data_IF_564420956105
#
_entry.id   IF_564420956105
#
_cell.length_a   1.000
_cell.length_b   1.000
_cell.length_c   1.000
_cell.angle_alpha   90.00
_cell.angle_beta   90.00
_cell.angle_gamma   90.00
#
_symmetry.space_group_name_H-M   'P 1'
#
loop_
_entity.id
_entity.type
_entity.pdbx_description
1 polymer ?
#
# COMPACT_ATOMS: atom_id res chain seq x y z
N UNK A 1 -1.04 16.45 -30.57
CA UNK A 1 -1.84 17.52 -29.50
C UNK A 1 -2.94 16.47 -29.03
N UNK A 2 -2.33 15.72 -28.22
CA UNK A 2 -3.66 14.78 -27.47
C UNK A 2 -4.63 15.71 -26.77
N UNK A 3 -6.00 15.96 -26.75
CA UNK A 3 -6.50 16.24 -26.17
C UNK A 3 -6.78 15.25 -24.75
N UNK A 4 -6.70 16.08 -23.93
CA UNK A 4 -6.73 16.22 -22.29
C UNK A 4 -7.77 15.38 -22.51
N UNK A 5 -8.55 14.23 -22.29
CA UNK A 5 -9.77 13.55 -22.53
C UNK A 5 -10.26 14.14 -20.70
N UNK A 6 -11.05 14.63 -20.87
CA UNK A 6 -12.02 15.67 -19.96
C UNK A 6 -13.22 14.45 -19.54
N UNK A 7 -12.89 13.63 -18.37
CA UNK A 7 -13.75 12.78 -18.30
C UNK A 7 -15.68 13.39 -17.83
N UNK A 8 -16.08 13.04 -18.50
CA UNK A 8 -17.53 13.32 -18.60
C UNK A 8 -18.42 12.01 -18.17
N UNK A 9 -19.42 12.41 -17.63
CA UNK A 9 -20.84 11.11 -17.31
C UNK A 9 -21.05 10.47 -18.39
N UNK A 10 -20.93 10.87 -19.22
CA UNK A 10 -21.09 9.92 -20.42
C UNK A 10 -19.54 8.85 -20.78
N UNK A 11 -18.79 9.36 -20.51
CA UNK A 11 -17.26 8.47 -20.38
C UNK A 11 -17.78 7.17 -19.40
N UNK A 12 -18.43 7.89 -17.84
CA UNK A 12 -18.12 6.99 -16.63
C UNK A 12 -19.53 5.63 -17.31
N UNK A 13 -20.55 5.82 -18.32
CA UNK A 13 -21.50 4.96 -18.53
C UNK A 13 -20.43 4.15 -19.63
N UNK A 14 -20.00 4.30 -20.27
CA UNK A 14 -19.18 3.67 -21.35
C UNK A 14 -17.72 2.95 -20.46
N UNK A 15 -17.38 3.36 -19.44
CA UNK A 15 -16.28 2.54 -18.82
C UNK A 15 -17.02 1.32 -18.07
N UNK A 16 -17.66 1.60 -17.25
CA UNK A 16 -18.62 0.73 -16.01
C UNK A 16 -19.20 -0.41 -17.70
N UNK A 17 -19.74 0.15 -18.72
CA UNK A 17 -20.44 -0.83 -19.71
C UNK A 17 -19.10 -1.96 -20.51
N UNK A 18 -17.82 -0.88 -21.03
CA UNK A 18 -16.42 -2.07 -21.00
C UNK A 18 -16.86 -2.78 -20.21
N UNK A 19 -16.75 -2.61 -19.06
CA UNK A 19 -16.74 -3.62 -17.71
C UNK A 19 -17.72 -5.11 -17.66
N UNK A 20 -18.67 -4.58 -18.73
CA UNK A 20 -19.82 -5.40 -18.01
C UNK A 20 -20.49 -5.93 -16.52
N UNK A 21 -20.39 -4.26 -15.95
CA UNK A 21 -20.48 -4.56 -14.59
C UNK A 21 -22.24 -4.40 -13.95
N UNK A 22 -22.45 -4.46 -12.70
CA UNK A 22 -23.80 -4.36 -12.74
C UNK A 22 -24.18 -3.07 -12.13
N UNK A 23 -25.33 -2.91 -12.17
CA UNK A 23 -26.12 -1.47 -12.00
C UNK A 23 -25.97 -0.60 -10.94
N UNK A 24 -25.65 -1.44 -9.75
CA UNK A 24 -25.25 -1.16 -8.28
C UNK A 24 -23.86 -0.43 -8.42
N UNK A 25 -22.85 -1.05 -9.25
CA UNK A 25 -21.47 -0.42 -9.06
C UNK A 25 -21.18 0.76 -9.94
N UNK A 26 -22.06 0.95 -11.07
CA UNK A 26 -22.04 2.03 -11.73
C UNK A 26 -22.46 3.20 -11.21
N UNK A 27 -23.42 2.83 -10.22
CA UNK A 27 -24.20 3.72 -9.34
C UNK A 27 -23.11 4.13 -8.52
N UNK A 28 -22.48 3.45 -8.12
CA UNK A 28 -21.35 4.07 -6.79
C UNK A 28 -20.08 4.87 -7.81
N UNK A 29 -19.97 4.51 -8.98
CA UNK A 29 -18.87 5.24 -9.94
C UNK A 29 -19.32 6.45 -10.24
N UNK A 30 -21.25 6.67 -10.52
CA UNK A 30 -21.37 8.13 -10.93
C UNK A 30 -21.31 9.13 -9.78
N UNK A 31 -22.25 8.15 -8.54
CA UNK A 31 -21.90 9.37 -7.18
C UNK A 31 -20.47 9.57 -7.18
N UNK A 32 -19.59 8.84 -7.36
CA UNK A 32 -17.92 9.27 -7.00
C UNK A 32 -17.21 9.76 -7.90
N UNK A 33 -17.94 9.87 -8.94
CA UNK A 33 -17.54 11.11 -10.38
C UNK A 33 -18.11 12.73 -10.11
N UNK A 34 -19.63 12.53 -9.30
CA UNK A 34 -19.74 13.92 -9.03
C UNK A 34 -18.89 14.10 -7.78
N UNK A 35 -19.09 13.71 -6.88
CA UNK A 35 -18.24 13.78 -5.88
C UNK A 35 -16.29 14.47 -5.39
N UNK A 36 -15.67 14.11 -6.99
CA UNK A 36 -14.66 13.60 -7.27
C UNK A 36 -14.45 15.69 -8.03
N UNK A 37 -16.04 15.77 -8.46
CA UNK A 37 -15.86 17.20 -9.34
C UNK A 37 -15.99 18.38 -8.23
N UNK A 38 -16.36 17.88 -6.99
CA UNK A 38 -16.72 18.85 -5.65
C UNK A 38 -15.95 19.25 -4.58
N UNK A 39 -15.34 17.82 -4.07
CA UNK A 39 -14.10 17.90 -3.25
C UNK A 39 -12.80 18.03 -3.26
N UNK A 40 -11.98 18.95 -2.86
CA UNK A 40 -10.59 19.06 -2.52
C UNK A 40 -9.72 17.83 -2.63
N UNK A 41 -8.52 18.61 -3.02
CA UNK A 41 -8.14 17.47 -2.53
C UNK A 41 -7.36 17.12 -1.24
N UNK A 42 -7.00 16.25 -1.27
CA UNK A 42 -6.25 15.58 0.23
C UNK A 42 -5.32 16.91 1.26
N UNK A 43 -5.38 17.08 2.23
CA UNK A 43 -4.61 17.87 3.30
C UNK A 43 -3.59 17.04 3.38
N UNK A 44 -1.96 17.18 3.04
CA UNK A 44 -1.08 16.67 2.55
C UNK A 44 0.00 17.67 4.12
N UNK A 45 0.38 17.30 5.16
CA UNK A 45 1.14 17.71 5.73
C UNK A 45 2.21 18.45 5.65
N UNK A 46 2.72 19.93 5.29
CA UNK A 46 4.15 20.56 4.48
C UNK A 46 4.68 19.82 3.46
N UNK A 47 3.51 18.66 2.74
CA UNK A 47 3.90 18.87 0.93
C UNK A 47 2.64 19.51 0.31
N UNK A 48 2.96 20.63 -0.90
CA UNK A 48 2.08 20.79 -1.46
C UNK A 48 1.69 20.06 -2.90
N UNK A 49 1.21 19.70 -3.09
CA UNK A 49 0.00 18.34 -3.95
C UNK A 49 -0.55 19.13 -4.71
N UNK A 50 -0.92 20.23 -4.91
CA UNK A 50 -1.65 20.76 -5.76
C UNK A 50 -1.02 21.23 -7.69
N UNK A 51 0.34 20.40 -7.91
CA UNK A 51 0.58 20.76 -8.74
C UNK A 51 1.02 20.03 -9.30
N UNK A 52 0.98 18.45 -8.57
CA UNK A 52 1.30 16.95 -9.02
C UNK A 52 0.03 16.60 -9.91
N UNK A 53 0.47 15.89 -10.84
CA UNK A 53 -0.49 15.08 -11.76
C UNK A 53 -1.48 13.48 -11.19
N UNK A 54 -2.23 13.61 -10.55
CA UNK A 54 -3.39 12.09 -9.99
C UNK A 54 -4.16 12.17 -10.73
N UNK A 55 -5.01 12.92 -12.04
CA UNK A 55 -5.84 12.24 -12.49
C UNK A 55 -5.83 12.54 -14.20
N UNK A 56 -5.16 13.29 -14.66
CA UNK A 56 -5.18 13.77 -16.11
C UNK A 56 -4.26 12.49 -16.78
N UNK A 57 -4.97 11.91 -17.49
CA UNK A 57 -4.24 11.01 -18.23
C UNK A 57 -4.77 10.88 -19.95
N UNK A 58 -4.18 10.07 -20.53
CA UNK A 58 -4.75 10.13 -22.16
C UNK A 58 -5.80 9.16 -23.00
N UNK A 59 -5.35 7.73 -22.48
CA UNK A 59 -6.43 6.95 -22.86
C UNK A 59 -7.03 6.22 -21.24
N UNK A 60 -7.67 4.94 -21.58
CA UNK A 60 -8.13 3.95 -20.78
C UNK A 60 -7.97 2.67 -21.75
N UNK A 61 -7.51 1.78 -21.37
CA UNK A 61 -7.38 0.31 -22.28
C UNK A 61 -8.49 -0.29 -21.50
N UNK A 62 -9.25 -0.94 -22.68
CA UNK A 62 -10.49 -1.77 -22.54
C UNK A 62 -10.27 -3.19 -21.44
N UNK A 63 -11.10 -3.10 -20.63
CA UNK A 63 -11.38 -4.44 -19.62
C UNK A 63 -11.44 -5.71 -20.28
N UNK A 64 -10.53 -6.53 -20.44
CA UNK A 64 -10.38 -8.16 -20.50
C UNK A 64 -11.09 -8.62 -19.67
N UNK A 65 -12.38 -9.42 -19.95
CA UNK A 65 -12.68 -10.76 -18.89
C UNK A 65 -11.80 -11.84 -18.92
N UNK A 66 -11.59 -12.20 -18.05
CA UNK A 66 -10.73 -13.60 -17.49
C UNK A 66 -8.97 -13.73 -17.73
N UNK A 67 -8.22 -14.45 -17.16
CA UNK A 67 -6.64 -14.49 -17.53
C UNK A 67 -6.91 -14.82 -18.99
N UNK A 68 -5.40 -13.60 -19.01
CA UNK A 68 -5.15 -13.91 -20.53
C UNK A 68 -4.05 -14.69 -20.92
N UNK A 69 -3.45 -15.17 -20.25
CA UNK A 69 -1.95 -15.68 -20.10
C UNK A 69 -0.97 -15.30 -20.91
N UNK A 70 -1.15 -14.18 -20.90
CA UNK A 70 0.28 -13.49 -21.58
C UNK A 70 1.90 -13.61 -20.70
N UNK A 71 2.69 -13.93 -21.83
CA UNK A 71 4.05 -13.72 -21.48
C UNK A 71 4.35 -12.70 -20.61
N UNK A 72 4.99 -13.46 -19.59
CA UNK A 72 5.21 -12.07 -17.84
C UNK A 72 7.04 -11.93 -18.48
N UNK A 73 6.82 -10.27 -18.20
CA UNK A 73 8.85 -10.03 -18.48
C UNK A 73 9.34 -10.63 -17.40
N UNK A 74 10.39 -10.65 -17.54
CA UNK A 74 11.88 -11.89 -17.14
C UNK A 74 11.39 -11.25 -15.26
N UNK A 75 11.57 -9.43 -15.35
CA UNK A 75 11.97 -9.19 -13.65
C UNK A 75 10.46 -9.66 -12.91
N UNK A 76 9.09 -10.06 -14.12
CA UNK A 76 7.95 -9.78 -13.15
C UNK A 76 8.06 -11.92 -12.71
N UNK A 77 8.31 -12.61 -13.47
CA UNK A 77 8.48 -13.46 -13.41
C UNK A 77 9.71 -14.20 -12.32
N UNK A 78 10.54 -13.56 -12.20
CA UNK A 78 11.37 -13.58 -11.33
C UNK A 78 11.18 -13.65 -9.22
N UNK A 79 9.68 -12.58 -9.29
CA UNK A 79 9.03 -12.51 -8.37
C UNK A 79 7.68 -13.25 -7.77
N UNK A 80 7.56 -14.24 -8.82
CA UNK A 80 6.64 -15.64 -8.68
C UNK A 80 7.28 -16.61 -8.96
N UNK A 81 6.97 -17.29 -8.21
CA UNK A 81 7.13 -18.99 -8.36
C UNK A 81 5.95 -19.89 -9.18
N UNK A 82 6.45 -19.48 -10.54
CA UNK A 82 5.23 -19.77 -11.69
C UNK A 82 4.74 -21.15 -11.75
N UNK A 83 6.43 -21.91 -10.98
CA UNK A 83 6.29 -23.42 -11.78
C UNK A 83 5.39 -24.17 -10.50
N UNK A 84 5.45 -23.59 -9.10
CA UNK A 84 4.95 -24.09 -8.20
C UNK A 84 3.56 -24.32 -8.13
N UNK A 85 3.13 -25.83 -8.25
CA UNK A 85 1.65 -25.86 -8.23
C UNK A 85 1.13 -25.62 -6.67
N UNK A 86 1.62 -25.50 -5.58
CA UNK A 86 1.30 -24.89 -4.43
C UNK A 86 1.58 -23.83 -3.93
N UNK A 87 2.07 -22.98 -5.09
CA UNK A 87 1.49 -21.37 -4.58
C UNK A 87 0.63 -21.13 -4.73
N UNK A 88 0.21 -19.92 -4.42
CA UNK A 88 -1.09 -19.20 -4.39
C UNK A 88 -0.69 -17.68 -5.09
N UNK A 89 -1.20 -17.40 -6.17
CA UNK A 89 -0.84 -15.90 -7.08
C UNK A 89 -1.64 -15.54 -7.98
N UNK A 90 -1.36 -14.06 -7.86
CA UNK A 90 -2.40 -13.28 -9.01
C UNK A 90 -0.77 -12.26 -9.83
N UNK A 91 -0.86 -12.22 -10.99
CA UNK A 91 -0.16 -11.14 -11.74
C UNK A 91 -1.23 -10.19 -12.32
N UNK A 92 -1.17 -9.13 -12.39
CA UNK A 92 -1.92 -8.03 -13.37
C UNK A 92 -0.94 -7.26 -14.28
N UNK A 93 -0.74 -7.18 -15.49
CA UNK A 93 -0.54 -6.40 -16.14
C UNK A 93 -1.27 -5.08 -16.76
N UNK A 94 -0.81 -3.88 -16.68
CA UNK A 94 -2.22 -2.45 -16.43
C UNK A 94 -3.38 -3.17 -15.43
N UNK A 95 -4.74 -3.53 -16.23
CA UNK A 95 -5.71 -3.34 -15.95
C UNK A 95 -6.06 -4.88 -16.30
N UNK A 96 -5.25 -5.99 -16.93
CA UNK A 96 -5.48 -7.12 -17.39
C UNK A 96 -5.33 -7.99 -16.31
N UNK A 97 -6.16 -8.93 -16.05
CA UNK A 97 -5.33 -10.39 -15.17
C UNK A 97 -4.80 -10.96 -16.12
N UNK A 98 -3.35 -11.42 -15.56
CA UNK A 98 -2.31 -12.23 -16.64
C UNK A 98 -2.29 -13.34 -16.19
N UNK A 99 -2.16 -13.54 -14.63
CA UNK A 99 -2.07 -14.86 -14.18
C UNK A 99 -2.71 -15.01 -12.96
N UNK A 100 -3.57 -16.44 -12.38
CA UNK A 100 -4.50 -16.08 -11.21
C UNK A 100 -4.04 -18.00 -11.34
N UNK A 101 -3.60 -18.06 -10.01
CA UNK A 101 -3.66 -19.50 -9.28
C UNK A 101 -4.07 -19.36 -7.70
N UNK A 102 -4.89 -20.38 -7.61
CA UNK A 102 -5.48 -20.53 -6.08
C UNK A 102 -5.36 -22.38 -5.88
N UNK A 103 -5.14 -22.50 -4.81
CA UNK A 103 -5.01 -24.55 -4.76
C UNK A 103 -6.53 -24.80 -4.33
N UNK A 104 -6.76 -25.67 -5.17
CA UNK A 104 -8.05 -26.21 -4.68
C UNK A 104 -8.63 -26.38 -3.80
N UNK A 105 -7.83 -26.83 -2.48
CA UNK A 105 -8.46 -27.05 -1.09
C UNK A 105 -8.84 -26.00 -0.27
N UNK A 106 -8.24 -24.26 -0.82
CA UNK A 106 -8.32 -23.37 -0.01
C UNK A 106 -9.87 -22.84 -1.53
N UNK A 107 -10.41 -22.82 -2.39
CA UNK A 107 -11.25 -23.08 -3.34
C UNK A 107 -13.00 -24.29 -2.64
N UNK A 108 -12.06 -25.40 -1.81
CA UNK A 108 -13.18 -25.93 -1.29
C UNK A 108 -13.78 -25.56 0.28
N UNK A 109 -12.23 -25.01 0.58
CA UNK A 109 -12.72 -24.49 2.41
C UNK A 109 -13.83 -22.83 2.05
N UNK A 110 -13.85 -22.43 0.62
CA UNK A 110 -14.49 -20.94 0.34
C UNK A 110 -13.90 -19.65 0.24
N UNK A 111 -12.39 -20.14 0.31
CA UNK A 111 -11.42 -19.69 -0.08
C UNK A 111 -12.20 -18.07 -1.44
N UNK A 112 -11.96 -16.75 -1.46
CA UNK A 112 -12.32 -16.22 -2.65
C UNK A 112 -11.01 -15.62 -3.00
N UNK A 113 -10.22 -15.64 -4.35
CA UNK A 113 -9.21 -14.66 -4.53
C UNK A 113 -9.45 -14.77 -6.39
N UNK A 114 -9.80 -13.29 -6.69
CA UNK A 114 -9.94 -13.08 -7.88
C UNK A 114 -10.21 -11.57 -8.10
N UNK A 115 -10.03 -11.01 -9.20
CA UNK A 115 -9.71 -9.52 -9.92
C UNK A 115 -11.26 -9.01 -8.98
N UNK A 116 -10.87 -7.39 -8.87
CA UNK A 116 -11.88 -7.22 -8.41
C UNK A 116 -12.71 -6.99 -9.40
N UNK A 117 -12.59 -6.75 -10.53
CA UNK A 117 -14.21 -6.46 -11.41
C UNK A 117 -15.07 -7.95 -11.51
N UNK A 118 -14.49 -8.81 -11.46
CA UNK A 118 -15.20 -10.20 -11.63
C UNK A 118 -15.78 -10.32 -9.93
N UNK A 119 -14.90 -9.77 -9.10
CA UNK A 119 -15.63 -10.17 -7.87
C UNK A 119 -16.90 -9.36 -7.34
N UNK A 120 -17.06 -8.12 -8.20
CA UNK A 120 -18.33 -7.02 -8.04
C UNK A 120 -19.14 -7.90 -8.95
N UNK A 121 -19.17 -8.47 -9.55
CA UNK A 121 -20.14 -9.32 -10.75
C UNK A 121 -20.64 -10.71 -10.20
N UNK A 122 -19.43 -12.09 -9.72
CA UNK A 122 -19.70 -12.91 -9.11
C UNK A 122 -20.05 -13.23 -7.65
N UNK A 123 -19.37 -11.97 -6.41
CA UNK A 123 -19.70 -11.87 -5.28
C UNK A 123 -20.03 -10.55 -4.84
N UNK A 124 -21.46 -10.15 -5.51
CA UNK A 124 -21.78 -8.97 -5.12
C UNK A 124 -22.38 -8.48 -3.93
N UNK A 125 -23.06 -9.48 -2.87
CA UNK A 125 -23.17 -9.37 -1.73
C UNK A 125 -22.07 -9.46 -0.86
N UNK A 126 -20.69 -9.96 -0.52
CA UNK A 126 -19.63 -9.91 -0.16
C UNK A 126 -19.23 -8.11 -0.75
N UNK A 127 -18.86 -7.91 -2.03
CA UNK A 127 -18.37 -6.99 -2.21
C UNK A 127 -18.94 -5.57 -1.66
N UNK A 128 -20.35 -6.20 -1.67
CA UNK A 128 -21.01 -4.61 -1.43
C UNK A 128 -20.90 -4.31 0.27
N UNK A 129 -21.09 -5.45 0.75
CA UNK A 129 -21.14 -5.51 2.23
C UNK A 129 -19.59 -4.20 2.62
N UNK A 130 -18.53 -4.68 2.18
CA UNK A 130 -17.00 -4.45 2.69
C UNK A 130 -16.62 -3.10 1.85
N UNK A 131 -16.57 -2.94 0.01
CA UNK A 131 -15.84 -2.34 -0.60
C UNK A 131 -16.68 -0.55 -0.79
N UNK A 132 -15.47 0.04 0.07
CA UNK A 132 -15.67 1.49 0.65
C UNK A 132 -16.61 1.64 1.56
N UNK A 133 -16.61 1.05 2.42
CA UNK A 133 -17.52 1.02 3.38
C UNK A 133 -17.20 1.79 4.50
N UNK A 134 -16.31 0.97 5.54
CA UNK A 134 -15.79 0.87 7.30
C UNK A 134 -14.58 1.07 6.87
N UNK A 135 -13.59 0.96 5.95
CA UNK A 135 -12.21 0.99 6.22
C UNK A 135 -11.54 2.70 5.43
N UNK A 136 -12.09 2.76 4.28
CA UNK A 136 -11.99 3.83 3.48
C UNK A 136 -13.89 4.15 2.85
N UNK A 137 -13.97 5.67 3.30
CA UNK A 137 -15.07 6.16 2.60
C UNK A 137 -14.89 6.69 1.12
N UNK A 138 -15.65 6.92 0.19
CA UNK A 138 -15.96 7.24 -1.60
C UNK A 138 -15.43 8.77 -1.58
N UNK A 139 -16.02 9.25 -0.19
CA UNK A 139 -15.66 10.76 -0.47
C UNK A 139 -15.19 11.25 0.47
N UNK A 140 -13.75 11.18 1.26
CA UNK A 140 -12.99 11.68 2.27
C UNK A 140 -12.62 12.74 1.71
N UNK A 141 -12.09 12.39 0.62
CA UNK A 141 -11.29 13.64 -0.43
C UNK A 141 -11.82 13.41 -2.45
N UNK A 142 -11.15 14.30 -3.14
CA UNK A 142 -10.97 14.28 -4.26
C UNK A 142 -10.16 12.80 -4.88
N UNK A 143 -8.97 12.48 -4.15
CA UNK A 143 -8.67 11.46 -4.89
C UNK A 143 -9.29 10.25 -4.59
N UNK A 144 -9.60 9.78 -3.20
CA UNK A 144 -11.11 8.37 -2.83
C UNK A 144 -11.57 8.33 -4.24
N UNK A 145 -12.69 9.94 -4.48
CA UNK A 145 -13.45 10.07 -4.76
C UNK A 145 -13.23 9.45 -6.60
N UNK A 146 -11.72 10.29 -6.96
CA UNK A 146 -11.35 9.73 -8.21
C UNK A 146 -11.45 8.27 -8.43
N UNK A 147 -10.80 7.47 -7.00
CA UNK A 147 -10.12 6.06 -7.29
C UNK A 147 -11.69 5.36 -7.30
N UNK A 148 -12.67 5.77 -6.60
CA UNK A 148 -14.06 4.88 -6.62
C UNK A 148 -14.56 4.75 -7.99
N UNK A 149 -14.47 6.02 -8.97
CA UNK A 149 -14.90 6.39 -10.17
C UNK A 149 -14.39 5.79 -11.34
N UNK A 150 -12.73 5.12 -11.34
CA UNK A 150 -11.97 4.81 -12.35
C UNK A 150 -11.37 3.61 -11.32
N UNK A 151 -11.44 2.66 -10.98
CA UNK A 151 -11.23 1.48 -10.21
C UNK A 151 -11.25 0.67 -11.27
N UNK A 152 -9.71 0.08 -11.87
CA UNK A 152 -9.73 -0.73 -13.02
C UNK A 152 -9.25 -2.07 -12.84
N UNK A 153 -8.16 -2.08 -11.84
CA UNK A 153 -7.25 -3.14 -11.32
C UNK A 153 -7.62 -3.41 -9.87
N UNK A 154 -6.60 -4.32 -9.37
CA UNK A 154 -6.67 -5.18 -8.25
C UNK A 154 -7.53 -6.32 -7.62
N UNK A 155 -7.33 -6.89 -6.31
CA UNK A 155 -8.33 -7.59 -6.40
C UNK A 155 -8.68 -8.13 -5.16
N UNK A 156 -10.08 -9.00 -4.69
CA UNK A 156 -10.64 -9.41 -3.80
C UNK A 156 -10.32 -10.28 -2.93
N UNK A 157 -9.89 -10.71 -2.16
CA UNK A 157 -9.64 -11.90 -1.27
C UNK A 157 -10.45 -12.05 -0.01
N UNK A 158 -11.43 -12.77 -0.04
CA UNK A 158 -12.12 -13.07 1.22
C UNK A 158 -11.68 -14.89 1.76
N UNK A 159 -11.48 -14.68 3.03
CA UNK A 159 -11.34 -15.43 4.06
C UNK A 159 -12.25 -16.24 4.65
N UNK A 160 -13.31 -17.32 4.35
CA UNK A 160 -14.59 -17.62 5.37
C UNK A 160 -13.89 -17.58 7.26
N UNK A 161 -14.94 -17.78 7.79
CA UNK A 161 -14.91 -18.12 9.00
C UNK A 161 -14.37 -19.42 9.09
N UNK A 162 -13.35 -19.41 10.33
CA UNK A 162 -12.80 -20.64 10.93
C UNK A 162 -11.65 -21.48 9.87
N UNK A 163 -11.13 -20.46 8.93
CA UNK A 163 -10.50 -20.77 7.68
C UNK A 163 -8.87 -20.26 7.74
N UNK A 164 -8.20 -21.12 8.39
CA UNK A 164 -6.70 -20.56 8.32
C UNK A 164 -6.09 -20.86 6.80
N UNK A 165 -5.31 -19.81 6.38
CA UNK A 165 -4.54 -19.91 4.93
C UNK A 165 -3.16 -20.38 5.42
N UNK A 166 -2.48 -21.73 5.12
CA UNK A 166 -1.15 -21.99 5.94
C UNK A 166 -0.47 -21.00 4.77
N UNK A 167 -0.11 -21.65 3.50
CA UNK A 167 0.40 -20.97 2.44
C UNK A 167 0.11 -19.54 2.48
N UNK A 168 1.14 -18.23 1.97
CA UNK A 168 1.08 -16.94 1.77
C UNK A 168 0.65 -16.64 -0.06
N UNK A 169 0.07 -16.18 -0.23
CA UNK A 169 -1.18 -15.53 -1.16
C UNK A 169 -0.54 -14.09 -1.58
N UNK A 170 0.03 -14.01 -2.89
CA UNK A 170 0.89 -13.66 -3.11
C UNK A 170 0.09 -12.13 -4.54
N UNK A 171 -0.13 -11.06 -4.87
CA UNK A 171 -0.48 -10.85 -6.04
C UNK A 171 1.30 -10.14 -6.05
N UNK A 172 1.04 -9.85 -7.53
CA UNK A 172 1.99 -8.71 -8.49
C UNK A 172 1.64 -7.75 -9.43
N UNK A 173 1.51 -6.38 -9.39
CA UNK A 173 0.89 -5.42 -10.07
C UNK A 173 1.92 -4.72 -10.56
N UNK A 174 1.73 -4.76 -12.13
CA UNK A 174 3.03 -4.28 -13.22
C UNK A 174 1.58 -3.26 -13.88
N UNK A 175 2.87 -2.10 -14.01
CA UNK A 175 2.43 -1.19 -15.15
C UNK A 175 3.41 -1.15 -15.98
N UNK A 176 2.97 -1.59 -16.82
CA UNK A 176 3.87 -1.74 -18.33
C UNK A 176 3.54 -0.55 -19.28
N UNK A 177 1.93 0.01 -19.36
CA UNK A 177 1.93 1.41 -20.38
C UNK A 177 1.58 1.99 -19.49
N UNK A 178 2.24 3.45 -19.62
CA UNK A 178 1.59 4.56 -18.31
C UNK A 178 0.84 5.55 -19.08
N UNK A 179 0.16 5.36 -19.74
CA UNK A 179 -0.65 5.80 -20.97
C UNK A 179 -2.11 5.70 -20.72
N UNK A 180 -2.30 4.99 -19.37
CA UNK A 180 -3.44 4.36 -18.76
C UNK A 180 -3.17 4.68 -17.52
N UNK A 181 -3.86 5.56 -16.59
CA UNK A 181 -3.72 5.03 -14.86
C UNK A 181 -4.13 3.81 -14.08
N UNK A 182 -3.25 3.56 -13.44
CA UNK A 182 -3.21 1.95 -12.65
C UNK A 182 -3.84 2.53 -11.52
N UNK A 183 -5.57 2.06 -11.52
CA UNK A 183 -6.00 2.43 -10.27
C UNK A 183 -6.71 1.11 -9.28
N UNK A 184 -5.56 0.68 -9.11
CA UNK A 184 -5.85 -0.81 -8.47
C UNK A 184 -7.17 -0.32 -6.49
N UNK A 185 -7.69 -1.59 -6.69
CA UNK A 185 -8.23 -2.00 -5.43
C UNK A 185 -7.82 -3.23 -4.88
N UNK A 186 -7.64 -3.34 -3.75
CA UNK A 186 -7.50 -4.36 -3.09
C UNK A 186 -8.41 -4.17 -1.89
N UNK A 187 -9.57 -5.45 -1.87
CA UNK A 187 -10.55 -5.75 -0.96
C UNK A 187 -10.30 -7.10 -0.27
N UNK A 188 -9.38 -6.97 0.98
CA UNK A 188 -8.48 -8.29 1.79
C UNK A 188 -9.67 -8.42 2.82
N UNK A 189 -10.64 -9.50 3.18
CA UNK A 189 -11.16 -9.79 4.16
C UNK A 189 -11.27 -11.19 4.86
N UNK A 190 -10.23 -11.03 5.93
CA UNK A 190 -10.46 -12.19 7.07
C UNK A 190 -11.38 -12.09 8.23
N UNK A 191 -12.58 -13.02 7.52
CA UNK A 191 -13.84 -13.24 8.77
C UNK A 191 -13.65 -13.68 9.73
N UNK A 192 -14.46 -14.11 10.85
CA UNK A 192 -14.06 -14.62 12.45
C UNK A 192 -13.46 -15.95 12.02
N UNK A 193 -12.80 -15.76 13.08
CA UNK A 193 -11.49 -16.98 13.66
C UNK A 193 -10.82 -17.23 12.15
N UNK A 194 -10.41 -16.84 11.05
CA UNK A 194 -9.72 -16.95 10.23
C UNK A 194 -8.68 -16.01 9.84
N UNK A 195 -7.66 -16.55 9.08
CA UNK A 195 -5.87 -15.96 9.60
C UNK A 195 -5.88 -16.28 7.94
N UNK A 196 -4.48 -15.35 7.10
CA UNK A 196 -3.88 -14.94 6.04
C UNK A 196 -2.75 -14.33 6.21
N UNK A 197 -1.53 -14.84 5.56
CA UNK A 197 -0.58 -13.70 5.03
C UNK A 197 -1.15 -13.35 3.62
N UNK A 198 -0.45 -11.64 3.38
CA UNK A 198 -1.46 -11.77 2.16
C UNK A 198 0.28 -10.83 1.72
N UNK A 199 0.82 -10.89 0.47
CA UNK A 199 2.31 -10.22 -0.24
C UNK A 199 1.85 -9.03 -1.36
N UNK A 200 1.96 -8.43 -1.70
CA UNK A 200 1.52 -7.72 -2.44
C UNK A 200 2.91 -6.82 -3.23
N UNK A 201 3.40 -6.58 -4.45
CA UNK A 201 4.15 -6.00 -5.02
C UNK A 201 3.75 -5.00 -6.39
N UNK A 202 4.11 -3.61 -6.32
CA UNK A 202 3.72 -2.85 -7.30
C UNK A 202 5.36 -2.72 -8.26
N UNK A 203 5.14 -3.21 -9.30
CA UNK A 203 6.44 -2.91 -10.43
C UNK A 203 6.75 -1.93 -11.54
N UNK A 204 7.27 -1.11 -12.08
CA UNK A 204 6.85 -0.60 -13.48
C UNK A 204 8.00 -1.27 -14.39
N UNK A 205 7.95 -1.87 -15.45
CA UNK A 205 8.26 -2.54 -16.73
C UNK A 205 8.85 -1.42 -17.51
N UNK A 206 7.92 -0.59 -17.98
CA UNK A 206 8.27 0.41 -19.00
C UNK A 206 9.65 1.17 -18.77
N UNK A 207 10.00 1.62 -20.13
CA UNK A 207 11.18 2.04 -19.86
C UNK A 207 11.24 3.62 -19.85
N UNK A 208 10.10 4.33 -20.20
CA UNK A 208 9.89 5.83 -20.20
C UNK A 208 8.44 5.88 -19.48
N UNK A 209 8.05 5.21 -18.19
CA UNK A 209 6.91 5.25 -17.76
C UNK A 209 6.63 6.79 -17.17
N UNK A 210 5.69 7.38 -17.91
CA UNK A 210 4.75 8.84 -17.54
C UNK A 210 3.57 8.61 -17.12
N UNK A 211 3.16 8.20 -15.80
CA UNK A 211 1.43 7.69 -15.54
C UNK A 211 1.04 7.92 -13.99
N UNK A 212 0.05 6.88 -13.77
CA UNK A 212 -0.41 7.62 -12.94
C UNK A 212 -0.89 6.45 -11.93
N UNK A 213 -0.68 6.46 -10.61
CA UNK A 213 -0.94 5.06 -9.77
C UNK A 213 -1.63 5.26 -8.50
N UNK A 214 -3.20 5.25 -8.30
CA UNK A 214 -3.90 5.07 -7.48
C UNK A 214 -4.14 4.21 -7.07
N UNK A 215 -3.69 3.41 -5.65
CA UNK A 215 -3.98 2.23 -5.00
C UNK A 215 -4.52 2.19 -4.11
N UNK A 216 -5.79 1.77 -3.20
CA UNK A 216 -6.33 1.55 -2.40
C UNK A 216 -7.08 0.12 -1.85
N UNK A 217 -6.37 0.12 -0.56
CA UNK A 217 -6.55 -1.08 -0.04
C UNK A 217 -7.43 -1.00 1.42
N UNK A 218 -8.53 -2.19 1.28
CA UNK A 218 -8.95 -2.42 2.52
C UNK A 218 -8.84 -3.69 3.34
N UNK A 219 -8.28 -4.01 4.16
CA UNK A 219 -7.78 -4.82 5.18
C UNK A 219 -8.55 -4.74 5.88
N UNK A 220 -9.45 -6.00 5.89
CA UNK A 220 -10.54 -5.87 7.10
C UNK A 220 -10.30 -7.61 7.68
N UNK A 221 -10.59 -7.22 9.33
CA UNK A 221 -9.85 -8.45 10.27
C UNK A 221 -11.12 -8.44 10.99
N UNK A 222 -12.24 -9.48 10.51
CA UNK A 222 -13.73 -9.27 11.87
C UNK A 222 -13.01 -10.28 12.80
N UNK A 223 -14.07 -10.22 14.23
CA UNK A 223 -13.69 -11.01 15.26
C UNK A 223 -12.31 -12.03 15.18
N UNK A 224 -11.65 -12.13 16.17
CA UNK A 224 -10.62 -13.34 16.14
C UNK A 224 -9.68 -13.62 15.16
N UNK A 225 -9.72 -12.70 13.85
CA UNK A 225 -9.34 -13.08 12.93
C UNK A 225 -7.66 -12.31 12.87
N UNK A 226 -6.63 -12.92 11.84
CA UNK A 226 -5.27 -12.58 11.92
C UNK A 226 -5.03 -12.78 10.54
N UNK A 227 -4.84 -10.70 10.14
CA UNK A 227 -3.54 -10.66 9.28
C UNK A 227 -2.27 -10.35 9.45
N UNK A 228 -1.40 -11.02 8.42
CA UNK A 228 -0.17 -10.36 7.91
C UNK A 228 -0.15 -10.12 6.09
N UNK A 229 0.25 -8.44 6.45
CA UNK A 229 -0.09 -7.60 5.17
C UNK A 229 1.70 -7.19 4.55
N UNK A 230 2.69 -7.96 3.76
CA UNK A 230 3.55 -7.32 3.24
C UNK A 230 2.95 -6.62 1.84
N UNK A 231 3.70 -5.24 1.58
CA UNK A 231 3.70 -4.74 0.87
C UNK A 231 5.23 -4.04 0.18
N UNK A 232 5.06 -4.27 -0.84
CA UNK A 232 6.29 -3.54 -1.56
C UNK A 232 6.10 -2.65 -2.80
N UNK A 233 5.96 -1.68 -2.50
CA UNK A 233 5.81 -0.44 -3.98
C UNK A 233 7.16 0.11 -4.96
N UNK A 234 7.36 -0.39 -5.74
CA UNK A 234 8.73 -0.23 -6.45
C UNK A 234 8.35 0.46 -7.84
N UNK A 235 7.69 1.75 -8.00
CA UNK A 235 7.78 2.21 -9.35
C UNK A 235 8.07 3.59 -9.61
N UNK A 236 8.20 3.79 -11.05
CA UNK A 236 9.41 4.59 -11.68
C UNK A 236 9.53 6.07 -11.22
N UNK A 237 10.20 6.83 -11.61
CA UNK A 237 10.38 8.36 -11.16
C UNK A 237 9.25 8.72 -11.87
N UNK A 238 8.92 8.66 -12.95
CA UNK A 238 8.02 9.82 -13.57
C UNK A 238 6.54 9.30 -13.50
N UNK A 239 6.09 8.30 -12.17
CA UNK A 239 4.71 8.22 -11.90
C UNK A 239 4.40 8.73 -10.55
N UNK A 240 3.89 9.45 -10.79
CA UNK A 240 2.52 10.52 -9.76
C UNK A 240 1.72 9.02 -8.75
N UNK A 241 2.47 9.10 -7.82
CA UNK A 241 1.69 7.87 -6.63
C UNK A 241 0.78 8.74 -5.75
N UNK A 242 -0.36 7.32 -5.44
CA UNK A 242 -1.08 8.23 -4.39
C UNK A 242 -1.77 6.86 -4.16
N UNK A 243 -1.18 6.61 -2.85
CA UNK A 243 -1.54 4.82 -1.75
C UNK A 243 -2.19 5.53 -0.91
N UNK A 244 -3.25 4.24 -0.67
CA UNK A 244 -4.19 4.73 0.78
C UNK A 244 -4.50 2.97 1.14
N UNK A 245 -3.77 2.62 2.30
CA UNK A 245 -3.57 1.57 3.03
C UNK A 245 -4.91 1.83 3.99
N UNK A 246 -5.88 1.30 4.14
CA UNK A 246 -6.51 1.14 5.51
C UNK A 246 -7.04 -0.28 6.19
N UNK A 247 -6.48 -0.33 7.20
CA UNK A 247 -7.25 -1.37 7.98
C UNK A 247 -8.70 -1.30 9.06
N UNK A 248 -8.85 -2.14 8.98
CA UNK A 248 -10.10 -2.07 9.77
C UNK A 248 -10.61 -3.10 10.81
N UNK A 249 -9.84 -3.06 12.18
CA UNK A 249 -9.62 -4.15 12.84
C UNK A 249 -11.14 -4.59 14.16
N UNK A 250 -11.51 -5.67 13.79
CA UNK A 250 -12.65 -6.47 14.92
C UNK A 250 -12.09 -6.88 16.30
N UNK A 251 -12.75 -7.49 17.29
CA UNK A 251 -12.41 -7.48 18.52
C UNK A 251 -11.71 -8.63 18.71
N UNK A 252 -10.50 -8.96 19.07
CA UNK A 252 -9.39 -10.12 19.58
C UNK A 252 -8.52 -10.22 18.62
N UNK A 253 -8.62 -9.38 17.24
CA UNK A 253 -8.35 -9.14 15.65
C UNK A 253 -6.75 -8.97 16.01
N UNK A 254 -6.15 -9.16 14.76
CA UNK A 254 -4.85 -8.54 14.39
C UNK A 254 -4.66 -7.82 12.95
N UNK A 255 -3.95 -7.02 12.97
CA UNK A 255 -3.36 -6.67 11.48
C UNK A 255 -1.62 -6.34 11.93
N UNK A 256 -0.49 -7.20 11.12
CA UNK A 256 0.50 -6.75 10.76
C UNK A 256 0.36 -6.47 9.61
N UNK A 257 1.55 -5.11 9.58
CA UNK A 257 1.82 -4.56 8.21
C UNK A 257 3.54 -4.60 8.32
N UNK A 258 3.84 -4.96 6.77
CA UNK A 258 5.26 -4.61 6.40
C UNK A 258 5.53 -3.67 5.39
N UNK A 259 6.15 -3.04 5.06
CA UNK A 259 5.64 -2.25 3.72
C UNK A 259 7.01 -1.76 3.49
N UNK A 260 7.06 -1.60 2.50
CA UNK A 260 8.40 -1.29 1.40
C UNK A 260 8.11 0.24 0.69
N UNK A 261 8.25 1.41 1.17
CA UNK A 261 7.79 2.37 0.28
C UNK A 261 9.16 2.80 -0.35
N UNK A 262 9.06 2.34 -1.85
CA UNK A 262 10.39 2.22 -2.96
C UNK A 262 9.87 2.52 -3.77
N UNK A 263 8.89 3.22 -3.92
CA UNK A 263 9.19 4.50 -5.51
C UNK A 263 10.18 5.20 -5.92
N UNK A 264 10.10 5.88 -6.87
CA UNK A 264 10.99 6.62 -7.20
C UNK A 264 10.78 8.13 -7.66
N UNK A 265 9.36 8.38 -8.05
CA UNK A 265 8.27 9.10 -8.31
C UNK A 265 7.76 9.92 -6.89
N UNK A 266 7.37 10.95 -7.35
CA UNK A 266 6.46 12.14 -6.28
C UNK A 266 5.34 10.59 -5.79
N UNK A 267 5.00 10.55 -4.72
CA UNK A 267 4.42 9.91 -3.69
C UNK A 267 3.82 10.38 -2.70
N UNK A 268 2.38 10.08 -2.32
CA UNK A 268 1.57 10.46 -0.74
C UNK A 268 1.28 8.97 -1.19
N UNK A 269 1.75 8.64 0.58
CA UNK A 269 1.27 6.86 0.96
C UNK A 269 0.32 7.30 2.22
N UNK A 270 -0.15 6.82 2.64
CA UNK A 270 -1.06 6.83 4.07
C UNK A 270 -1.74 6.01 4.16
N UNK A 271 -0.76 5.00 5.54
CA UNK A 271 -1.50 3.96 6.04
C UNK A 271 -2.24 4.20 7.54
N UNK A 272 -3.63 4.05 7.57
CA UNK A 272 -4.66 4.37 8.78
C UNK A 272 -5.22 2.87 9.09
N UNK A 273 -5.15 2.85 10.33
CA UNK A 273 -5.79 1.30 11.04
C UNK A 273 -6.28 1.79 12.17
N UNK A 274 -7.55 1.30 12.15
CA UNK A 274 -8.60 1.32 13.19
C UNK A 274 -8.97 0.76 13.70
N UNK A 275 -8.82 0.16 15.15
CA UNK A 275 -8.85 -0.56 16.11
C UNK A 275 -10.27 -0.27 16.89
N UNK A 276 -10.98 -1.21 16.31
CA UNK A 276 -12.62 -1.04 16.45
C UNK A 276 -13.07 -1.79 17.82
N UNK A 277 -12.36 -2.85 17.58
CA UNK A 277 -12.72 -3.65 18.71
C UNK A 277 -12.11 -3.94 20.21
N UNK A 278 -12.81 -4.45 21.26
CA UNK A 278 -11.33 -5.07 22.22
C UNK A 278 -10.47 -5.73 21.55
N UNK A 279 -9.45 -5.78 22.46
CA UNK A 279 -8.45 -6.66 22.36
C UNK A 279 -7.97 -6.62 20.74
N UNK A 280 -8.27 -5.66 20.44
CA UNK A 280 -7.44 -5.77 18.63
C UNK A 280 -5.56 -5.20 18.93
N UNK A 281 -5.47 -5.31 17.77
CA UNK A 281 -3.60 -4.94 17.88
C UNK A 281 -3.56 -4.50 16.17
N UNK A 282 -2.56 -3.53 16.33
CA UNK A 282 -2.20 -3.18 14.88
C UNK A 282 -0.61 -2.81 15.15
N UNK A 283 0.05 -3.47 14.00
CA UNK A 283 1.96 -3.27 14.21
C UNK A 283 2.13 -2.73 12.93
N UNK A 284 2.42 -1.74 12.76
CA UNK A 284 3.20 -1.29 11.48
C UNK A 284 4.35 -1.11 11.37
N UNK A 285 5.13 -1.75 10.46
CA UNK A 285 6.74 -1.77 10.10
C UNK A 285 6.88 -0.88 8.64
N UNK A 286 7.71 -0.16 8.95
CA UNK A 286 7.80 0.89 7.28
C UNK A 286 8.99 0.93 7.06
N UNK A 287 9.58 0.57 5.43
CA UNK A 287 10.91 1.10 5.26
C UNK A 287 11.18 1.64 3.68
N UNK A 288 11.81 2.91 3.78
CA UNK A 288 12.16 3.58 2.84
C UNK A 288 12.97 3.80 2.30
N UNK A 289 13.57 4.00 1.04
CA UNK A 289 14.71 4.81 0.70
C UNK A 289 14.54 6.08 -0.53
N UNK A 290 15.03 6.80 0.07
CA UNK A 290 14.78 7.74 -1.53
C UNK A 290 16.02 8.13 -2.22
N UNK A 291 15.91 8.40 -3.50
CA UNK A 291 17.22 9.04 -4.00
C UNK A 291 16.34 9.98 -5.19
N UNK A 292 17.31 10.50 -5.98
CA UNK A 292 16.98 11.46 -7.28
C UNK A 292 16.24 12.99 -6.25
N UNK A 293 15.17 13.28 -7.00
CA UNK A 293 14.59 14.42 -6.30
C UNK A 293 13.14 14.38 -5.99
N UNK A 294 12.74 13.25 -5.26
CA UNK A 294 11.46 12.73 -5.67
C UNK A 294 11.13 13.18 -3.69
N UNK A 295 9.84 13.72 -3.99
CA UNK A 295 9.08 13.66 -2.79
C UNK A 295 8.02 13.07 -2.44
N UNK A 296 8.52 12.37 -1.37
CA UNK A 296 7.44 11.46 -0.47
C UNK A 296 6.69 11.82 0.72
N UNK A 297 5.01 11.86 1.09
CA UNK A 297 4.84 12.27 2.22
C UNK A 297 4.25 10.60 3.01
N UNK A 298 4.69 9.95 3.72
CA UNK A 298 4.35 8.92 4.48
C UNK A 298 3.59 9.42 6.15
N UNK A 299 2.35 9.06 5.75
CA UNK A 299 1.58 9.04 7.11
C UNK A 299 1.05 7.71 7.71
N UNK A 300 1.74 7.25 8.54
CA UNK A 300 1.07 6.26 9.46
C UNK A 300 0.22 6.85 10.78
N UNK A 301 -1.52 5.67 10.53
CA UNK A 301 -2.24 6.09 11.69
C UNK A 301 -2.94 4.99 12.20
N UNK A 302 -2.62 4.93 13.97
CA UNK A 302 -3.35 4.01 14.44
C UNK A 302 -4.26 4.62 14.95
N UNK A 303 -5.46 4.16 15.47
CA UNK A 303 -6.50 4.79 16.13
C UNK A 303 -7.38 4.06 16.91
N UNK A 304 -7.24 3.95 18.46
CA UNK A 304 -7.90 3.10 19.15
C UNK A 304 -9.03 3.85 19.43
N UNK A 305 -10.08 3.36 18.92
CA UNK A 305 -11.33 2.56 19.35
C UNK A 305 -11.97 1.62 21.05
N UNK A 306 -11.03 0.40 20.97
CA UNK A 306 -11.56 -0.34 21.74
C UNK A 306 -10.90 -0.62 22.64
N UNK A 307 -10.65 -0.92 24.12
CA UNK A 307 -10.38 -1.25 24.84
C UNK A 307 -8.96 -2.04 24.54
N UNK A 308 -8.08 -2.05 25.71
CA UNK A 308 -6.61 -3.59 25.67
C UNK A 308 -6.31 -3.44 24.23
N UNK A 309 -6.45 -2.48 23.82
CA UNK A 309 -5.87 -2.59 22.28
C UNK A 309 -4.41 -1.70 21.88
N UNK A 310 -3.63 -2.82 21.26
CA UNK A 310 -2.41 -2.31 21.17
C UNK A 310 -1.81 -1.94 19.72
N UNK A 311 -1.30 -0.81 19.71
CA UNK A 311 -0.90 -0.10 18.35
C UNK A 311 0.46 0.31 18.28
N UNK A 312 1.68 -0.49 17.41
CA UNK A 312 2.89 -0.32 17.25
C UNK A 312 2.86 0.45 15.76
N UNK A 313 4.21 1.27 16.13
CA UNK A 313 4.50 2.19 14.37
C UNK A 313 6.51 2.42 14.70
N UNK A 314 6.86 1.40 13.54
CA UNK A 314 8.10 1.15 13.36
C UNK A 314 8.38 1.65 11.96
N UNK A 315 8.83 2.87 11.88
CA UNK A 315 9.47 3.47 10.29
C UNK A 315 10.82 4.58 10.32
N UNK A 316 11.76 3.61 9.54
CA UNK A 316 12.79 3.52 9.14
C UNK A 316 13.13 4.39 7.96
N UNK A 317 13.62 5.51 7.32
CA UNK A 317 13.84 5.68 6.16
C UNK A 317 15.23 6.01 5.88
N UNK A 318 15.87 5.94 4.95
CA UNK A 318 16.99 6.83 4.44
C UNK A 318 16.70 8.06 3.11
N UNK A 319 17.21 8.92 3.03
CA UNK A 319 17.66 9.93 1.94
C UNK A 319 18.72 10.44 1.22
N UNK A 320 18.93 9.99 0.11
CA UNK A 320 20.19 10.64 -0.77
C UNK A 320 19.89 11.62 -1.68
N UNK A 321 20.88 11.91 -2.14
CA UNK A 321 20.74 13.39 -3.26
C UNK A 321 20.15 14.32 -2.86
N UNK A 322 18.98 14.38 -3.47
CA UNK A 322 18.06 15.75 -3.06
C UNK A 322 16.52 15.30 -2.68
N UNK A 323 16.10 14.28 -2.86
CA UNK A 323 15.11 13.60 -2.14
C UNK A 323 15.05 13.99 -0.74
N UNK A 324 13.17 14.21 -0.73
CA UNK A 324 12.58 14.06 0.52
C UNK A 324 11.68 13.41 0.80
N UNK A 325 11.16 13.00 2.30
CA UNK A 325 10.54 12.60 3.15
C UNK A 325 10.01 12.90 4.11
N UNK A 326 8.89 13.22 4.50
CA UNK A 326 8.31 13.53 5.58
C UNK A 326 7.46 12.20 5.82
N UNK A 327 7.80 11.53 7.46
CA UNK A 327 7.26 10.74 8.02
C UNK A 327 6.35 11.19 9.19
N UNK A 328 5.05 10.69 9.12
CA UNK A 328 3.78 11.58 9.65
C UNK A 328 3.53 10.25 10.89
N UNK A 329 3.85 10.03 12.17
CA UNK A 329 3.54 9.20 12.65
C UNK A 329 2.13 9.58 13.73
N UNK A 330 1.06 8.79 14.02
CA UNK A 330 0.16 9.26 14.47
C UNK A 330 -0.61 7.98 15.17
N UNK A 331 -0.63 8.50 16.72
CA UNK A 331 -1.17 7.61 18.09
C UNK A 331 -2.41 8.02 18.45
N UNK A 332 -3.72 7.61 18.05
CA UNK A 332 -4.64 8.30 18.32
C UNK A 332 -5.76 7.20 19.45
N UNK A 333 -5.38 7.62 20.70
CA UNK A 333 -6.36 7.07 20.99
C UNK A 333 -7.96 7.91 21.81
N UNK A 334 -8.44 7.21 21.61
CA UNK A 334 -9.77 7.78 21.72
C UNK A 334 -10.31 7.51 23.50
N UNK A 335 -11.49 8.26 23.51
CA UNK A 335 -12.41 8.16 24.60
C UNK A 335 -12.81 6.81 24.88
N UNK A 336 -12.47 6.47 26.28
CA UNK A 336 -13.48 4.96 26.30
C UNK A 336 -12.91 3.71 25.66
N UNK A 337 -11.45 3.82 24.86
CA UNK A 337 -10.35 2.96 24.66
C UNK A 337 -9.59 2.82 25.90
N UNK A 338 -9.53 2.76 27.22
CA UNK A 338 -9.11 2.62 28.33
C UNK A 338 -8.14 1.19 28.20
N UNK A 339 -7.13 0.90 28.88
CA UNK A 339 -5.76 0.02 29.22
C UNK A 339 -5.03 0.07 27.99
N UNK A 340 -5.35 0.83 26.50
CA UNK A 340 -5.01 0.78 25.05
C UNK A 340 -3.16 1.14 25.20
N UNK A 341 -2.65 0.78 24.46
CA UNK A 341 -1.14 0.90 24.29
C UNK A 341 -0.74 1.39 23.17
N UNK A 342 0.38 2.52 22.99
CA UNK A 342 0.32 3.10 21.33
C UNK A 342 1.91 3.57 21.36
N UNK A 343 2.40 2.91 20.87
CA UNK A 343 3.89 3.41 20.65
C UNK A 343 4.34 3.98 19.15
N UNK A 344 5.53 4.46 19.10
CA UNK A 344 5.63 5.03 18.02
C UNK A 344 7.00 4.94 17.85
N UNK A 345 7.92 4.57 16.92
CA UNK A 345 9.33 5.05 16.79
C UNK A 345 9.48 5.30 14.81
N UNK A 346 10.45 6.55 15.02
CA UNK A 346 10.19 6.91 13.52
C UNK A 346 11.51 7.80 13.30
N UNK A 347 12.43 7.33 12.57
CA UNK A 347 13.77 7.34 12.55
C UNK A 347 13.97 7.76 10.88
N UNK A 348 14.95 8.78 10.52
CA UNK A 348 15.03 9.40 9.06
C UNK A 348 16.68 9.58 9.19
N UNK A 349 18.03 8.79 7.90
CA UNK A 349 19.17 9.44 7.62
C UNK A 349 19.17 10.01 6.60
N UNK A 350 19.57 11.05 6.45
CA UNK A 350 20.21 11.82 5.28
C UNK A 350 21.61 11.16 5.31
N UNK A 351 22.08 10.92 3.65
CA UNK A 351 22.90 10.53 3.06
C UNK A 351 24.02 11.88 2.48
N UNK A 352 22.87 13.07 2.06
CA UNK A 352 23.92 14.01 0.88
C UNK A 352 23.05 15.25 1.77
N UNK A 353 24.18 16.26 1.63
CA UNK A 353 23.78 17.62 1.75
C UNK A 353 22.27 18.12 1.86
N UNK A 354 21.75 17.87 0.64
CA UNK A 354 20.89 18.32 0.14
C UNK A 354 19.35 17.08 0.11
N UNK A 355 19.83 16.31 0.92
CA UNK A 355 18.79 14.98 1.35
C UNK A 355 18.05 16.20 2.31
N UNK A 356 16.40 15.48 2.33
CA UNK A 356 15.85 15.97 3.53
C UNK A 356 15.07 14.94 4.07
N UNK A 357 14.72 14.61 5.65
CA UNK A 357 14.22 14.05 5.95
C UNK A 357 13.23 14.34 7.96
N UNK A 358 11.96 14.63 7.36
CA UNK A 358 11.29 14.90 8.84
C UNK A 358 10.94 14.15 8.97
N UNK A 359 10.65 13.91 10.83
CA UNK A 359 9.91 12.75 11.29
C UNK A 359 8.91 13.89 12.49
N UNK A 360 7.66 13.56 12.33
CA UNK A 360 6.47 13.91 13.13
C UNK A 360 5.87 12.97 13.63
N UNK A 361 6.22 13.13 15.10
CA UNK A 361 5.19 12.20 15.83
C UNK A 361 4.25 13.02 16.74
N UNK A 362 2.77 12.24 16.57
CA UNK A 362 1.98 12.67 17.21
C UNK A 362 1.11 12.02 17.22
N UNK A 363 0.75 12.31 19.48
CA UNK A 363 0.10 11.28 19.91
C UNK A 363 -1.23 12.02 20.35
N UNK A 364 -2.03 11.97 19.65
CA UNK A 364 -3.69 12.57 20.26
C UNK A 364 -4.30 11.43 21.27
N UNK A 365 -4.45 11.93 22.28
CA UNK A 365 -5.05 11.24 23.60
C UNK A 365 -6.16 11.33 24.68
N UNK A 366 -6.99 10.82 23.99
CA UNK A 366 -8.67 11.63 24.50
C UNK A 366 -9.04 10.59 26.04
N UNK A 367 -8.21 9.68 26.54
CA UNK A 367 -8.37 8.85 27.30
C UNK A 367 -7.10 8.75 28.80
N UNK A 368 -7.78 8.42 29.64
CA UNK A 368 -6.73 8.71 30.89
C UNK A 368 -5.67 7.44 31.62
N UNK A 369 -6.80 6.43 31.65
CA UNK A 369 -6.37 5.12 31.66
C UNK A 369 -5.71 4.46 30.40
N UNK A 370 -4.11 5.02 29.92
CA UNK A 370 -3.92 4.12 29.00
C UNK A 370 -1.91 4.49 29.02
N UNK A 371 -1.27 3.98 28.01
CA UNK A 371 -0.03 4.33 27.66
C UNK A 371 0.48 4.65 26.70
N UNK A 372 1.03 5.64 26.15
CA UNK A 372 1.30 6.00 25.24
C UNK A 372 2.67 6.64 25.34
N UNK A 373 3.47 5.97 24.27
CA UNK A 373 5.47 6.28 23.66
C UNK A 373 5.68 7.17 22.46
N UNK A 374 6.41 8.29 22.45
CA UNK A 374 7.08 8.29 21.12
C UNK A 374 8.17 8.24 20.82
N UNK A 375 9.50 8.03 20.18
CA UNK A 375 10.38 8.40 19.75
C UNK A 375 10.48 8.81 18.13
N UNK A 376 11.08 9.84 18.22
CA UNK A 376 11.79 10.06 16.51
C UNK A 376 13.34 10.72 16.58
N UNK A 377 13.74 10.01 15.86
CA UNK A 377 15.76 10.66 15.34
C UNK A 377 15.72 11.00 13.78
N UNK A 378 15.83 12.46 13.67
CA UNK A 378 16.00 12.48 12.66
C UNK A 378 17.80 12.85 12.18
N UNK A 379 18.76 12.66 11.35
CA UNK A 379 20.12 12.69 11.09
C UNK A 379 20.93 12.85 10.11
N UNK A 380 21.92 12.98 9.44
CA UNK A 380 22.64 12.79 8.99
C UNK A 380 23.90 11.40 9.23
N UNK A 381 24.00 10.55 8.06
CA UNK A 381 25.24 10.25 8.90
C UNK A 381 26.54 10.92 9.28
N UNK A 382 27.29 10.10 9.82
CA UNK A 382 28.72 10.36 10.28
C UNK A 382 29.42 10.51 9.74
N UNK A 383 30.00 11.59 8.86
CA UNK A 383 31.48 11.77 8.36
C UNK A 383 32.43 10.72 8.69
N UNK A 384 32.47 10.93 10.20
CA UNK A 384 33.64 10.09 10.78
C UNK A 384 33.43 8.63 10.13
N UNK A 385 32.03 8.17 10.76
CA UNK A 385 31.95 6.50 10.23
C UNK A 385 32.05 6.20 8.64
N UNK A 386 31.31 7.14 8.02
CA UNK A 386 32.21 7.11 6.33
C UNK A 386 33.62 6.89 6.26
N UNK A 387 34.15 7.83 6.83
CA UNK A 387 35.93 8.26 6.60
C UNK A 387 36.20 6.74 7.21
N UNK A 388 35.54 6.05 8.55
CA UNK A 388 36.28 4.41 8.97
C UNK A 388 36.19 3.87 8.14
N UNK A 389 34.97 3.31 7.42
CA UNK A 389 34.94 2.52 6.49
C UNK A 389 35.85 2.62 5.11
N UNK A 390 35.85 4.35 4.67
CA UNK A 390 36.80 3.88 3.84
C UNK A 390 38.47 3.64 3.56
N UNK A 391 38.54 4.14 5.17
CA UNK A 391 40.10 4.17 6.05
C UNK A 391 40.30 3.10 5.49
N UNK A 392 39.41 1.85 5.59
CA UNK A 392 39.61 0.27 5.60
C UNK A 392 39.60 0.02 3.85
N UNK A 393 39.77 0.48 2.97
CA UNK A 393 39.85 0.48 1.92
C UNK A 393 38.43 0.27 0.46
N UNK A 394 37.33 0.33 2.03
CA UNK A 394 36.11 0.70 0.83
C UNK A 394 35.82 1.70 0.35
N UNK A 395 35.51 1.72 -0.78
CA UNK A 395 34.84 2.72 -1.76
C UNK A 395 33.56 3.82 -1.06
N UNK A 396 33.38 5.17 -1.21
CA UNK A 396 32.64 5.83 -0.97
C UNK A 396 30.90 5.23 -1.11
N UNK A 397 30.75 4.67 -2.11
CA UNK A 397 29.43 3.97 -2.12
C UNK A 397 29.59 3.06 -1.78
N UNK A 398 30.58 1.86 -1.28
CA UNK A 398 30.15 0.58 -0.87
C UNK A 398 29.63 1.09 0.89
N UNK A 399 30.82 2.09 1.32
CA UNK A 399 30.58 2.81 2.55
C UNK A 399 29.02 2.91 2.97
N UNK A 400 28.33 3.51 2.23
CA UNK A 400 27.09 4.06 2.03
C UNK A 400 26.22 3.35 1.94
N UNK A 401 26.54 2.72 1.32
CA UNK A 401 25.62 0.99 1.07
C UNK A 401 25.52 0.09 2.40
N UNK A 402 26.71 -0.25 2.79
CA UNK A 402 26.46 -1.02 4.11
C UNK A 402 25.78 -0.05 5.39
N UNK A 403 26.08 1.20 5.40
CA UNK A 403 25.58 2.29 6.66
C UNK A 403 24.19 2.12 6.05
N UNK A 404 23.25 2.01 4.92
CA UNK A 404 21.58 1.81 4.67
C UNK A 404 21.35 0.74 4.87
N UNK A 405 22.05 -0.32 4.86
CA UNK A 405 21.74 -1.95 5.43
C UNK A 405 21.59 -2.27 6.80
N UNK A 406 22.71 -0.91 7.15
CA UNK A 406 23.01 -1.30 8.98
C UNK A 406 21.79 -0.46 9.57
N UNK A 407 21.31 0.47 8.59
CA UNK A 407 20.37 1.24 9.54
C UNK A 407 19.09 1.01 9.29
N UNK A 408 18.80 0.71 8.03
CA UNK A 408 17.43 -0.72 8.33
C UNK A 408 16.96 -1.69 8.17
N UNK A 409 18.29 -2.62 8.43
CA UNK A 409 17.96 -4.21 9.21
C UNK A 409 16.77 -4.24 10.78
N UNK A 410 17.14 -3.21 11.84
CA UNK A 410 16.63 -3.27 12.59
C UNK A 410 15.10 -3.30 12.50
N UNK A 411 14.32 -3.20 11.47
CA UNK A 411 13.24 -2.84 10.64
C UNK A 411 13.15 -4.46 9.75
N UNK A 412 13.88 -4.25 8.91
CA UNK A 412 14.07 -5.42 8.04
C UNK A 412 13.98 -6.91 9.02
N UNK A 413 14.55 -7.01 9.45
CA UNK A 413 14.40 -8.52 10.36
C UNK A 413 13.43 -8.47 11.21
N UNK A 414 12.80 -7.78 11.76
CA UNK A 414 11.09 -7.83 12.38
C UNK A 414 9.80 -7.90 11.23
N UNK A 415 10.32 -7.95 10.37
CA UNK A 415 9.18 -8.25 9.26
C UNK A 415 8.76 -9.43 9.27
N UNK A 416 7.71 -9.95 9.67
CA UNK A 416 6.81 -11.48 9.84
C UNK A 416 6.84 -12.32 8.39
N UNK A 417 7.16 -11.89 7.35
CA UNK A 417 7.06 -12.27 5.73
C UNK A 417 8.43 -12.53 5.67
N UNK A 418 8.95 -13.71 5.11
CA UNK A 418 10.34 -13.73 4.63
C UNK A 418 10.81 -13.39 3.19
N UNK A 419 9.95 -13.71 2.39
CA UNK A 419 9.40 -13.51 1.23
C UNK A 419 9.51 -11.56 0.51
N UNK A 420 9.36 -11.37 1.56
CA UNK A 420 9.40 -9.82 1.87
C UNK A 420 10.36 -9.05 1.96
N UNK A 421 11.07 -9.66 3.15
CA UNK A 421 12.30 -9.61 3.79
C UNK A 421 13.33 -9.43 2.66
N UNK A 422 13.17 -10.70 1.76
CA UNK A 422 14.33 -11.18 0.66
C UNK A 422 14.09 -10.04 -0.61
N UNK A 423 12.73 -9.55 -0.89
CA UNK A 423 12.62 -8.59 -1.66
C UNK A 423 12.88 -7.47 -1.54
N UNK A 424 12.80 -6.87 -0.40
CA UNK A 424 13.09 -5.54 0.20
C UNK A 424 14.92 -5.28 0.39
N UNK A 425 15.38 -6.42 0.28
CA UNK A 425 17.04 -6.12 0.58
C UNK A 425 17.45 -6.32 -0.80
N UNK A 426 16.95 -6.83 -2.33
CA UNK A 426 17.19 -6.69 -3.10
C UNK A 426 16.38 -5.37 -3.84
N UNK A 427 15.57 -4.82 -3.42
CA UNK A 427 15.12 -3.23 -3.66
C UNK A 427 15.60 -2.21 -3.52
N UNK A 428 16.22 -2.42 -1.91
CA UNK A 428 17.36 -1.58 -1.60
C UNK A 428 18.67 -1.66 -2.10
N UNK A 429 19.67 -3.25 -2.48
CA UNK A 429 20.35 -3.18 -3.60
C UNK A 429 20.81 -2.51 -4.76
N UNK A 430 19.54 -2.01 -5.69
CA UNK A 430 19.00 -1.53 -6.48
C UNK A 430 18.94 -0.05 -6.73
N UNK A 431 18.65 0.51 -5.09
CA UNK A 431 18.57 1.86 -5.08
C UNK A 431 20.23 2.74 -4.91
N UNK A 432 20.99 1.39 -3.94
CA UNK A 432 21.92 2.08 -2.99
C UNK A 432 23.36 1.50 -4.43
N UNK A 433 23.14 0.42 -5.05
CA UNK A 433 23.77 0.67 -6.52
C UNK A 433 24.11 1.40 -7.61
#
# INVERSE_FOLDING_TARGET
>A
MAENMTIKDDFIHAFSSNANEPDWFLDIRRNAFKAYGELDLPFVDKTKITRWNFTKFETFIPFKEGVTNETLPEKVANLVDLDNKEANFYVQMDERPARLQLQQELVDKGVIFTDIISAVKNHPELVKKYFMKDAVQVNEHKLTAFHAALVNGGIFLYVPKNVEVKAPIQAVFVQDKAESPLVNHVLLVADDNSSVTYVENYVTVDNEPKGIVSIVEEVIAEKNARITFGGVDNLASDVTTYVNRRGHIGTDSQIEWALGLMNDGDTINENVTNLMGDGSSADVKTVTVGRGKQTQNVTTRVTHYGKASNGTILSHGVMKERATTIFNGIGHIKHGASKSDAQQESRVLMLSPEARGDANPILLIDENDVVAGHAASVGRVDPLQLFYLMSRGISQKEAERLVIHGFLDPVVRQLPIESVKTMLREVIEGKVR
#
